data_IF_216921112360
#
_entry.id   IF_216921112360
#
_cell.length_a   1.000
_cell.length_b   1.000
_cell.length_c   1.000
_cell.angle_alpha   90.00
_cell.angle_beta   90.00
_cell.angle_gamma   90.00
#
_symmetry.space_group_name_H-M   'P 1'
#
loop_
_entity.id
_entity.type
_entity.pdbx_description
1 polymer ?
#
# COMPACT_ATOMS: atom_id res chain seq x y z
N UNK A 1 -6.93 -17.56 -44.71
CA UNK A 1 -8.77 -17.76 -45.08
C UNK A 1 -9.13 -19.00 -44.14
N UNK A 2 -10.15 -18.35 -43.46
CA UNK A 2 -10.49 -19.37 -42.74
C UNK A 2 -12.10 -18.94 -42.53
N UNK A 3 -12.99 -18.98 -43.37
CA UNK A 3 -14.68 -18.32 -43.60
C UNK A 3 -15.35 -19.53 -41.96
N UNK A 4 -15.77 -19.09 -41.48
CA UNK A 4 -16.77 -19.42 -40.43
C UNK A 4 -17.71 -19.46 -40.80
N UNK A 5 -18.40 -20.89 -41.26
CA UNK A 5 -19.87 -20.95 -41.71
C UNK A 5 -20.86 -20.66 -40.65
N UNK A 6 -21.74 -20.03 -41.36
CA UNK A 6 -22.98 -19.37 -40.18
C UNK A 6 -24.36 -20.85 -40.44
N UNK A 7 -24.58 -21.38 -39.33
CA UNK A 7 -25.82 -22.47 -39.58
C UNK A 7 -26.71 -20.77 -38.74
N UNK A 8 -27.94 -21.07 -39.58
CA UNK A 8 -28.65 -20.94 -39.35
C UNK A 8 -29.74 -21.87 -39.05
N UNK A 9 -30.24 -22.06 -38.32
CA UNK A 9 -31.49 -22.94 -37.60
C UNK A 9 -32.73 -22.12 -37.77
N UNK A 10 -33.53 -21.70 -38.56
CA UNK A 10 -34.74 -21.05 -38.46
C UNK A 10 -36.24 -22.57 -37.68
N UNK A 11 -36.31 -21.88 -36.38
CA UNK A 11 -37.58 -22.63 -35.66
C UNK A 11 -38.37 -21.69 -35.79
N UNK A 12 -39.40 -21.83 -36.07
CA UNK A 12 -40.58 -20.49 -35.97
C UNK A 12 -41.72 -21.35 -34.59
N UNK A 13 -41.79 -20.80 -33.41
CA UNK A 13 -42.99 -20.74 -32.66
C UNK A 13 -43.37 -19.93 -31.23
N UNK A 14 -44.20 -19.25 -31.18
CA UNK A 14 -45.42 -18.28 -30.78
C UNK A 14 -44.26 -17.36 -29.68
N UNK A 15 -44.72 -16.08 -29.98
CA UNK A 15 -44.65 -15.28 -29.28
C UNK A 15 -44.60 -15.34 -27.78
N UNK A 16 -43.28 -14.75 -27.63
CA UNK A 16 -42.90 -14.65 -25.75
C UNK A 16 -41.63 -13.27 -26.22
N UNK A 17 -41.51 -12.35 -26.36
CA UNK A 17 -40.35 -11.66 -26.55
C UNK A 17 -39.86 -11.54 -25.23
N UNK A 18 -38.68 -11.84 -24.89
CA UNK A 18 -37.81 -12.22 -23.90
C UNK A 18 -36.53 -11.01 -24.54
N UNK A 19 -37.01 -10.15 -23.49
CA UNK A 19 -36.32 -8.96 -23.52
C UNK A 19 -34.67 -9.32 -22.88
N UNK A 20 -33.89 -9.82 -24.16
CA UNK A 20 -32.65 -10.15 -23.72
C UNK A 20 -31.90 -8.98 -23.03
N UNK A 21 -31.84 -8.82 -21.78
CA UNK A 21 -30.96 -7.68 -21.18
C UNK A 21 -29.43 -8.37 -21.51
N UNK A 22 -28.77 -7.91 -23.05
CA UNK A 22 -27.42 -7.92 -22.95
C UNK A 22 -26.48 -7.36 -21.72
N UNK A 23 -26.03 -8.14 -20.79
CA UNK A 23 -24.87 -7.91 -19.41
C UNK A 23 -24.40 -6.64 -19.98
N UNK A 24 -23.68 -5.61 -20.26
CA UNK A 24 -22.84 -5.10 -20.34
C UNK A 24 -21.36 -5.50 -19.93
N UNK A 25 -20.70 -6.22 -20.09
CA UNK A 25 -19.64 -6.90 -19.38
C UNK A 25 -18.70 -5.70 -18.62
N UNK A 26 -18.61 -5.18 -17.79
CA UNK A 26 -17.34 -4.24 -16.98
C UNK A 26 -16.35 -4.94 -17.72
N UNK A 27 -16.07 -3.89 -18.58
CA UNK A 27 -14.51 -4.12 -18.50
C UNK A 27 -13.95 -3.39 -17.30
N UNK A 28 -13.00 -4.50 -16.41
CA UNK A 28 -12.18 -4.53 -15.39
C UNK A 28 -11.38 -3.00 -15.49
N UNK A 29 -11.45 -2.02 -15.43
CA UNK A 29 -10.71 -0.54 -15.61
C UNK A 29 -9.55 -1.10 -15.25
N UNK A 30 -8.44 -0.98 -15.45
CA UNK A 30 -7.06 -1.63 -15.03
C UNK A 30 -7.02 -0.49 -14.26
N UNK A 31 -6.64 -0.88 -12.38
CA UNK A 31 -6.46 0.45 -11.31
C UNK A 31 -4.80 0.89 -11.64
N UNK A 32 -4.87 2.10 -11.41
CA UNK A 32 -3.50 2.98 -11.10
C UNK A 32 -3.03 2.84 -9.48
N UNK A 33 -1.65 1.89 -9.68
CA UNK A 33 -1.09 1.79 -8.57
C UNK A 33 0.02 2.49 -7.88
N UNK A 34 0.30 3.37 -6.70
CA UNK A 34 1.13 3.45 -6.24
C UNK A 34 1.70 2.79 -5.17
N UNK A 35 3.13 2.81 -5.03
CA UNK A 35 3.59 2.19 -3.81
C UNK A 35 5.12 3.13 -3.42
N UNK A 36 4.13 3.46 -1.73
CA UNK A 36 4.72 4.19 -1.31
C UNK A 36 5.87 3.71 -0.36
N UNK A 37 6.46 3.91 -0.13
CA UNK A 37 7.67 3.50 1.52
C UNK A 37 8.94 3.79 1.61
N UNK A 38 8.81 3.63 2.79
CA UNK A 38 9.91 4.40 3.91
C UNK A 38 10.77 3.07 4.31
N UNK A 39 12.31 3.15 4.13
CA UNK A 39 13.06 2.50 4.67
C UNK A 39 14.69 2.97 4.71
N UNK A 40 15.06 2.81 5.52
CA UNK A 40 16.26 3.05 6.16
C UNK A 40 17.81 1.98 5.80
N UNK A 41 17.43 0.61 5.85
CA UNK A 41 18.44 -0.10 5.52
C UNK A 41 18.30 -1.36 4.18
N UNK A 42 17.11 -0.78 3.24
CA UNK A 42 17.09 -1.30 2.06
C UNK A 42 15.88 -2.43 2.18
N UNK A 43 16.00 -3.04 3.28
CA UNK A 43 14.40 -4.61 3.21
C UNK A 43 13.06 -4.32 2.66
N UNK A 44 12.81 -3.07 2.98
CA UNK A 44 11.27 -2.83 2.61
C UNK A 44 10.95 -1.87 1.27
N UNK A 45 12.59 -1.45 0.83
CA UNK A 45 12.81 -1.15 -0.33
C UNK A 45 13.22 -2.58 -1.49
N UNK A 46 13.57 -3.22 -1.18
CA UNK A 46 13.58 -4.71 -1.67
C UNK A 46 11.93 -4.96 -1.85
N UNK A 47 11.37 -5.30 -0.78
CA UNK A 47 9.52 -5.56 -0.57
C UNK A 47 9.04 -4.88 -1.70
N UNK A 48 8.86 -3.10 -1.75
CA UNK A 48 8.57 -2.55 -2.66
C UNK A 48 9.02 -2.55 -3.67
N UNK A 49 9.90 -3.04 -4.44
CA UNK A 49 10.64 -3.49 -5.79
C UNK A 49 9.45 -4.52 -6.44
N UNK A 50 9.48 -5.63 -5.56
CA UNK A 50 8.81 -6.81 -5.79
C UNK A 50 6.98 -6.66 -6.16
N UNK A 51 6.57 -5.63 -4.88
CA UNK A 51 5.44 -5.09 -5.12
C UNK A 51 5.07 -4.29 -6.38
N UNK A 52 6.07 -3.40 -6.79
CA UNK A 52 6.25 -2.58 -8.03
C UNK A 52 5.81 -3.26 -9.40
N UNK A 53 6.64 -4.54 -9.14
CA UNK A 53 6.87 -5.53 -10.30
C UNK A 53 5.66 -6.62 -10.74
N UNK A 54 5.05 -6.88 -9.85
CA UNK A 54 3.57 -7.47 -9.31
C UNK A 54 2.59 -7.04 -9.63
N UNK A 55 2.33 -5.29 -9.56
CA UNK A 55 0.97 -4.48 -9.87
C UNK A 55 1.45 -3.87 -10.81
N UNK A 56 2.51 -3.52 -11.37
CA UNK A 56 2.83 -2.46 -12.84
C UNK A 56 2.86 -1.13 -12.01
N UNK A 57 2.69 -0.73 -10.76
CA UNK A 57 2.26 0.30 -10.36
C UNK A 57 3.58 1.33 -10.10
N UNK A 58 3.60 2.86 -10.15
CA UNK A 58 4.39 3.47 -9.62
C UNK A 58 5.20 3.21 -8.47
N UNK A 59 6.13 3.32 -7.79
CA UNK A 59 7.40 3.09 -6.53
C UNK A 59 7.69 4.77 -6.15
N UNK A 60 7.43 5.18 -5.15
CA UNK A 60 8.27 6.45 -4.81
C UNK A 60 8.49 6.51 -2.85
N UNK A 61 9.52 6.59 -2.78
CA UNK A 61 10.20 6.49 -1.24
C UNK A 61 10.00 8.01 -0.65
N UNK A 62 9.54 7.38 0.35
CA UNK A 62 9.14 8.90 1.37
C UNK A 62 10.67 8.78 2.28
N UNK A 63 11.16 10.31 1.73
CA UNK A 63 12.50 10.74 1.71
C UNK A 63 11.89 11.74 3.67
N UNK A 64 12.82 11.42 4.35
CA UNK A 64 13.29 12.38 5.23
C UNK A 64 13.70 13.79 4.63
N UNK A 65 13.03 14.76 5.21
CA UNK A 65 14.18 16.04 5.17
C UNK A 65 15.23 15.86 5.92
N UNK A 66 15.34 15.38 6.64
CA UNK A 66 16.44 15.04 7.84
C UNK A 66 16.90 13.55 7.66
N UNK A 67 17.64 13.56 6.60
CA UNK A 67 17.76 11.45 6.69
C UNK A 67 18.42 10.88 7.31
N UNK A 68 17.80 9.53 7.80
CA UNK A 68 18.21 8.83 9.30
C UNK A 68 19.52 8.16 9.00
N UNK A 69 20.75 8.59 9.63
CA UNK A 69 22.00 8.04 9.72
C UNK A 69 22.40 6.84 10.36
N UNK A 70 23.36 6.11 10.07
CA UNK A 70 23.29 5.02 10.84
C UNK A 70 23.54 4.93 12.25
N UNK A 71 23.88 6.12 12.68
CA UNK A 71 23.98 6.38 14.25
C UNK A 71 22.25 6.53 14.98
N UNK A 72 21.78 6.85 14.11
CA UNK A 72 20.17 7.26 14.62
C UNK A 72 19.39 6.52 14.64
N UNK A 73 19.70 5.11 13.84
CA UNK A 73 19.35 3.66 13.81
C UNK A 73 19.56 2.81 15.06
N UNK A 74 20.40 3.50 15.89
CA UNK A 74 21.36 2.64 16.95
C UNK A 74 19.88 2.11 17.72
N UNK A 75 19.47 1.24 18.42
CA UNK A 75 18.63 0.87 19.05
C UNK A 75 19.23 0.22 21.07
N UNK A 76 20.35 0.20 20.46
CA UNK A 76 21.56 0.22 22.22
C UNK A 76 21.98 1.55 22.48
N UNK A 77 21.57 2.59 22.04
CA UNK A 77 21.87 4.05 22.02
C UNK A 77 20.92 5.09 22.68
N UNK A 78 20.28 5.14 24.10
CA UNK A 78 19.30 5.98 24.44
C UNK A 78 19.14 7.24 23.70
N UNK A 79 20.42 8.08 23.35
CA UNK A 79 20.53 9.15 22.64
C UNK A 79 20.28 8.98 21.50
N UNK A 80 20.30 7.95 20.26
CA UNK A 80 19.93 7.63 19.25
C UNK A 80 18.63 8.47 18.67
N UNK A 81 18.05 8.89 17.62
CA UNK A 81 16.66 9.07 17.02
C UNK A 81 15.99 8.49 16.86
N UNK A 82 16.13 7.36 16.98
CA UNK A 82 14.88 5.80 16.76
C UNK A 82 14.28 5.39 18.18
N UNK A 83 15.45 5.84 19.11
CA UNK A 83 15.10 5.83 20.61
C UNK A 83 14.55 6.63 20.96
N UNK A 84 14.71 7.79 20.90
CA UNK A 84 14.16 9.07 21.49
C UNK A 84 12.70 9.44 20.73
N UNK A 85 12.60 8.85 19.46
CA UNK A 85 11.21 8.56 18.69
C UNK A 85 10.44 7.99 19.34
N UNK A 86 10.81 6.63 20.06
CA UNK A 86 10.13 5.65 20.78
C UNK A 86 9.57 6.25 21.62
N UNK A 87 10.40 7.00 22.85
CA UNK A 87 10.09 6.75 24.30
C UNK A 87 9.13 8.77 23.98
N UNK A 88 9.04 8.94 23.40
CA UNK A 88 8.30 10.52 23.23
C UNK A 88 6.99 10.38 23.77
N UNK A 89 6.05 9.54 23.87
CA UNK A 89 5.12 9.13 24.13
C UNK A 89 4.16 7.51 23.96
N UNK A 90 5.39 6.75 24.67
CA UNK A 90 5.13 4.84 24.60
C UNK A 90 4.53 4.24 23.00
N UNK A 91 4.10 5.32 22.10
CA UNK A 91 3.80 4.74 20.90
C UNK A 91 3.56 6.17 20.11
N UNK A 92 4.28 5.69 18.52
CA UNK A 92 4.30 6.64 17.56
C UNK A 92 2.13 7.51 17.02
N UNK A 93 1.51 6.64 17.38
CA UNK A 93 0.41 7.07 17.13
C UNK A 93 -0.30 7.83 18.22
N UNK A 94 0.20 8.10 19.25
CA UNK A 94 0.18 9.40 20.33
C UNK A 94 0.82 10.27 20.72
N UNK A 95 2.67 10.20 19.61
CA UNK A 95 3.49 11.07 19.79
C UNK A 95 3.18 12.00 19.27
N UNK A 96 3.43 13.30 19.70
CA UNK A 96 3.19 14.69 18.66
C UNK A 96 4.48 14.74 17.39
N UNK A 97 5.67 13.71 17.93
CA UNK A 97 6.61 14.06 17.02
C UNK A 97 6.15 13.17 15.66
N UNK A 98 6.74 14.17 14.43
CA UNK A 98 6.11 14.22 12.59
C UNK A 98 7.37 14.35 12.14
N UNK A 99 8.68 13.59 11.83
CA UNK A 99 9.51 14.22 11.00
C UNK A 99 9.01 14.51 10.08
N UNK A 100 9.76 15.46 9.12
CA UNK A 100 9.48 16.21 7.92
C UNK A 100 9.75 15.03 6.96
N UNK A 101 8.64 15.12 5.65
CA UNK A 101 9.22 14.70 4.48
C UNK A 101 9.00 15.84 2.96
N UNK A 102 10.60 15.60 3.04
CA UNK A 102 10.70 16.47 1.67
C UNK A 102 10.12 16.49 0.34
N UNK A 103 9.50 15.20 -0.14
CA UNK A 103 8.92 14.98 -1.19
C UNK A 103 7.56 14.73 -0.78
N UNK A 104 6.67 15.39 -0.04
CA UNK A 104 5.48 15.21 0.13
C UNK A 104 4.47 15.37 -0.75
N UNK A 105 4.49 16.87 -1.66
CA UNK A 105 4.28 17.51 -2.78
C UNK A 105 4.22 16.71 -3.72
N UNK A 106 5.01 15.42 -4.09
CA UNK A 106 5.52 14.89 -5.07
C UNK A 106 4.35 13.37 -4.94
N UNK A 107 4.51 13.12 -3.45
CA UNK A 107 3.42 11.75 -3.16
C UNK A 107 2.18 12.37 -3.27
N UNK A 108 1.42 13.78 -2.59
CA UNK A 108 0.75 13.91 -3.15
C UNK A 108 0.22 13.57 -4.33
N UNK A 109 0.80 14.35 -5.37
CA UNK A 109 0.73 14.23 -6.79
C UNK A 109 -0.08 12.78 -7.06
N UNK A 110 0.70 11.77 -6.83
CA UNK A 110 0.84 10.64 -7.44
C UNK A 110 -0.08 10.08 -6.70
N UNK A 111 -0.74 9.95 -5.47
CA UNK A 111 -1.79 9.39 -4.48
C UNK A 111 -2.97 10.05 -4.85
N UNK A 112 -3.29 11.07 -5.36
CA UNK A 112 -4.06 11.96 -6.41
C UNK A 112 -4.74 10.90 -7.19
N UNK A 113 -3.59 10.39 -8.31
CA UNK A 113 -4.09 10.01 -9.18
C UNK A 113 -4.03 8.29 -9.14
N UNK A 114 -3.56 7.51 -8.05
CA UNK A 114 -3.82 6.58 -7.44
C UNK A 114 -5.57 5.77 -7.51
N UNK A 115 -6.11 4.60 -7.38
CA UNK A 115 -6.82 3.90 -7.17
C UNK A 115 -6.37 3.12 -5.62
N UNK A 116 -5.12 2.57 -5.86
CA UNK A 116 -4.67 1.86 -4.86
C UNK A 116 -3.18 2.22 -4.11
N UNK A 117 -3.41 2.20 -2.73
CA UNK A 117 -1.86 2.81 -2.23
C UNK A 117 -1.26 1.85 -1.64
N UNK A 118 -0.30 1.23 -1.79
CA UNK A 118 0.45 0.44 -1.05
C UNK A 118 1.41 1.49 0.03
N UNK A 119 1.28 1.45 1.59
CA UNK A 119 2.53 1.93 2.18
C UNK A 119 2.76 1.09 2.89
N UNK A 120 4.59 0.91 2.78
CA UNK A 120 5.62 -0.22 3.44
C UNK A 120 6.97 0.93 4.05
N UNK A 121 6.62 -0.33 4.85
CA UNK A 121 7.64 1.15 6.26
C UNK A 121 7.96 -0.45 6.60
N UNK A 122 9.14 -0.71 7.95
CA UNK A 122 9.98 -1.35 8.52
C UNK A 122 9.55 -0.97 10.28
N UNK A 123 9.39 -2.26 10.55
CA UNK A 123 8.79 -2.61 12.45
C UNK A 123 10.14 -1.75 13.00
N UNK A 124 9.30 -0.58 14.29
CA UNK A 124 10.65 -0.06 14.79
C UNK A 124 9.77 -0.16 15.77
N UNK A 125 10.48 -0.74 17.32
CA UNK A 125 9.74 -0.97 18.46
C UNK A 125 8.04 -1.53 18.23
N UNK A 126 8.35 -2.01 17.10
CA UNK A 126 6.41 -3.38 17.09
C UNK A 126 5.95 -1.93 16.62
N UNK A 127 5.72 -0.97 15.75
CA UNK A 127 5.27 -0.01 15.22
C UNK A 127 5.86 0.48 13.82
N UNK A 128 4.91 1.33 13.28
CA UNK A 128 5.31 2.10 12.07
C UNK A 128 6.23 3.26 12.48
N UNK A 129 7.54 3.36 12.07
CA UNK A 129 8.24 4.61 12.22
C UNK A 129 7.32 6.11 12.24
N UNK A 130 7.70 6.46 12.66
CA UNK A 130 7.00 8.44 13.11
C UNK A 130 6.95 9.31 11.69
N UNK A 131 7.58 8.81 10.59
CA UNK A 131 7.60 9.20 9.32
C UNK A 131 6.43 8.80 8.61
N UNK A 132 5.87 7.93 8.78
CA UNK A 132 4.73 6.82 8.18
C UNK A 132 3.55 7.56 8.74
N UNK A 133 3.88 8.17 9.99
CA UNK A 133 2.49 8.88 10.58
C UNK A 133 2.38 10.23 9.92
N UNK A 134 3.68 11.03 9.69
CA UNK A 134 3.75 12.10 8.81
C UNK A 134 2.78 12.47 7.65
N UNK A 135 3.62 10.94 6.58
CA UNK A 135 2.70 10.48 5.44
C UNK A 135 0.74 10.40 5.57
N UNK A 136 0.71 9.90 6.45
CA UNK A 136 -0.87 9.17 6.78
C UNK A 136 -1.66 10.32 7.07
N UNK A 137 -1.24 11.17 7.90
CA UNK A 137 -2.01 12.41 8.12
C UNK A 137 -1.35 13.22 7.16
N UNK A 138 -0.44 13.23 6.22
CA UNK A 138 -0.43 14.50 5.13
C UNK A 138 -0.91 14.13 3.68
N UNK A 139 -1.55 12.90 3.62
CA UNK A 139 -1.81 12.73 2.25
C UNK A 139 -3.47 12.43 1.96
N UNK A 140 -4.32 12.61 1.38
CA UNK A 140 -5.67 12.36 1.09
C UNK A 140 -5.97 10.84 0.51
N UNK A 141 -6.39 9.96 1.63
CA UNK A 141 -6.74 8.88 1.29
C UNK A 141 -8.31 8.13 0.77
N UNK A 142 -8.85 9.24 1.16
CA UNK A 142 -10.63 9.60 1.21
C UNK A 142 -10.53 8.66 -0.25
N UNK A 143 -11.61 7.65 -0.37
CA UNK A 143 -11.83 6.62 -1.51
C UNK A 143 -10.57 5.54 -2.24
N UNK A 144 -9.59 5.52 -1.54
CA UNK A 144 -8.84 4.55 -2.19
C UNK A 144 -8.72 3.08 -1.64
N UNK A 145 -7.92 2.18 -2.01
CA UNK A 145 -7.24 1.26 -1.30
C UNK A 145 -6.16 1.14 -0.93
N UNK A 146 -6.40 1.28 0.80
CA UNK A 146 -5.20 1.02 1.18
C UNK A 146 -4.39 -0.22 1.55
N UNK A 147 -3.17 -0.51 1.08
CA UNK A 147 -2.58 -1.66 1.50
C UNK A 147 -1.35 -1.54 1.88
N UNK A 148 -0.94 -1.98 3.60
CA UNK A 148 -0.14 -1.62 4.38
C UNK A 148 0.59 -2.95 4.18
N UNK A 149 2.06 -3.13 4.22
CA UNK A 149 3.01 -3.98 4.09
C UNK A 149 4.39 -3.37 4.98
N UNK A 150 4.65 -4.59 5.79
CA UNK A 150 6.48 -3.86 7.03
C UNK A 150 7.01 -4.83 6.42
N UNK A 151 8.45 -5.09 6.92
CA UNK A 151 9.43 -5.42 6.99
C UNK A 151 9.95 -5.36 8.64
N UNK A 152 10.11 -6.74 9.28
CA UNK A 152 10.52 -7.20 10.63
C UNK A 152 11.88 -7.88 10.88
N UNK A 153 12.50 -8.27 11.72
CA UNK A 153 13.35 -9.50 12.03
C UNK A 153 12.15 -10.46 12.73
N UNK A 154 11.46 -10.51 13.41
CA UNK A 154 10.89 -10.88 14.26
C UNK A 154 9.11 -10.81 14.42
N UNK A 155 9.02 -9.22 14.61
CA UNK A 155 7.77 -8.33 15.44
C UNK A 155 6.22 -8.70 14.41
N UNK A 156 6.32 -9.20 13.63
CA UNK A 156 5.28 -9.40 12.26
C UNK A 156 4.91 -7.70 12.14
N UNK A 157 3.23 -7.34 11.34
CA UNK A 157 3.07 -6.18 10.99
C UNK A 157 2.44 -5.35 12.78
N UNK A 158 2.28 -6.88 13.78
CA UNK A 158 1.15 -6.31 14.65
C UNK A 158 0.06 -5.22 14.75
N UNK A 159 0.32 -4.64 15.67
CA UNK A 159 -0.73 -3.00 15.37
C UNK A 159 -0.83 -2.08 14.53
N UNK A 160 0.48 -1.99 14.52
CA UNK A 160 1.02 -0.94 13.51
C UNK A 160 0.36 -0.38 12.31
N UNK A 161 -0.47 -1.18 11.38
CA UNK A 161 -1.46 -0.69 10.61
C UNK A 161 -3.08 -0.43 10.64
N UNK A 162 -3.33 -1.08 11.52
CA UNK A 162 -4.43 -0.37 12.65
C UNK A 162 -4.04 1.49 13.25
N UNK A 163 -3.18 1.20 13.42
CA UNK A 163 -2.76 2.47 14.40
C UNK A 163 -2.90 3.47 13.43
N UNK A 164 -1.89 3.22 12.30
CA UNK A 164 -2.15 4.03 10.91
C UNK A 164 -3.31 4.85 10.69
N UNK A 165 -4.34 3.56 10.44
CA UNK A 165 -5.34 3.74 9.71
C UNK A 165 -6.28 4.85 10.27
N UNK A 166 -6.07 5.04 11.84
CA UNK A 166 -6.77 5.89 12.78
C UNK A 166 -6.24 7.15 12.91
N UNK A 167 -4.91 7.35 12.18
CA UNK A 167 -4.47 8.82 12.07
C UNK A 167 -4.18 9.26 10.69
N UNK A 168 -4.97 8.23 9.43
CA UNK A 168 -4.59 8.79 8.61
C UNK A 168 -6.04 9.28 8.13
N UNK A 169 -6.18 10.42 6.65
CA UNK A 169 -7.03 10.93 6.17
C UNK A 169 -8.05 9.66 5.56
N UNK A 170 -9.13 9.25 5.85
CA UNK A 170 -10.02 8.55 5.07
C UNK A 170 -11.34 9.03 4.98
N UNK A 171 -12.18 7.58 4.60
CA UNK A 171 -13.60 8.16 4.50
C UNK A 171 -14.21 6.85 4.44
N UNK A 172 -15.66 6.57 4.61
CA UNK A 172 -16.46 5.10 4.35
C UNK A 172 -15.93 4.47 3.20
N UNK A 173 -15.83 5.39 2.09
CA UNK A 173 -15.64 4.57 1.25
C UNK A 173 -13.93 4.01 0.85
N UNK A 174 -13.23 4.55 1.70
CA UNK A 174 -12.13 4.21 2.03
C UNK A 174 -11.73 2.59 2.26
N UNK A 175 -11.40 1.67 1.53
CA UNK A 175 -10.82 0.09 1.50
C UNK A 175 -9.30 -0.13 2.19
N UNK A 176 -9.43 -0.24 3.40
CA UNK A 176 -8.12 -0.13 4.17
C UNK A 176 -7.92 -1.81 4.29
N UNK A 177 -7.26 -2.56 3.53
CA UNK A 177 -6.93 -4.01 3.48
C UNK A 177 -5.99 -4.12 4.19
N UNK A 178 -6.00 -5.25 4.82
CA UNK A 178 -5.14 -6.42 6.18
C UNK A 178 -3.71 -6.42 5.24
N UNK A 179 -2.66 -5.95 5.87
CA UNK A 179 -1.38 -5.55 5.43
C UNK A 179 -0.85 -7.22 5.14
N UNK A 180 0.62 -6.97 5.30
CA UNK A 180 1.03 -8.09 5.29
C UNK A 180 2.68 -7.91 5.59
N UNK A 181 3.29 -8.54 6.78
CA UNK A 181 4.89 -8.24 7.08
C UNK A 181 5.89 -9.47 6.21
N UNK A 182 6.60 -9.00 5.76
CA UNK A 182 7.87 -9.56 4.82
C UNK A 182 9.24 -9.50 5.93
N UNK A 183 9.76 -10.99 6.45
CA UNK A 183 10.91 -10.94 7.86
C UNK A 183 12.03 -10.72 6.66
N UNK A 184 11.95 -10.93 5.72
CA UNK A 184 13.41 -10.59 4.41
C UNK A 184 12.76 -10.28 3.46
N UNK A 185 13.16 -9.87 2.53
CA UNK A 185 13.25 -9.39 1.33
C UNK A 185 12.33 -10.56 0.37
N UNK A 186 10.83 -10.64 0.16
CA UNK A 186 10.91 -11.49 -0.35
C UNK A 186 10.78 -12.41 -1.95
N UNK A 187 10.51 -12.99 -2.09
CA UNK A 187 10.75 -13.98 -3.56
C UNK A 187 9.72 -13.04 -4.26
N UNK A 188 10.10 -12.89 -5.57
CA UNK A 188 8.86 -12.62 -6.41
C UNK A 188 7.33 -13.44 -6.78
N UNK A 189 7.69 -14.75 -6.46
CA UNK A 189 6.66 -15.49 -6.59
C UNK A 189 5.29 -15.59 -4.91
N UNK A 190 6.18 -15.06 -4.35
CA UNK A 190 5.50 -14.84 -2.94
C UNK A 190 4.65 -13.36 -3.08
N UNK A 191 5.50 -12.78 -3.72
CA UNK A 191 4.31 -11.41 -3.88
C UNK A 191 3.47 -11.50 -5.15
N UNK A 192 3.94 -11.94 -6.05
CA UNK A 192 2.51 -12.42 -6.82
C UNK A 192 1.69 -12.93 -6.18
N UNK A 193 1.80 -14.34 -5.37
CA UNK A 193 0.71 -14.91 -4.86
C UNK A 193 -0.35 -13.96 -4.39
N UNK A 194 0.43 -13.13 -3.23
CA UNK A 194 -0.09 -12.46 -1.92
C UNK A 194 -1.12 -11.36 -2.83
N UNK A 195 -0.30 -10.36 -3.90
CA UNK A 195 -0.74 -9.42 -4.68
C UNK A 195 -2.25 -10.33 -5.54
N UNK A 196 -2.25 -11.13 -6.30
CA UNK A 196 -2.98 -11.62 -6.80
C UNK A 196 -3.87 -12.32 -6.16
N UNK A 197 -4.06 -11.83 -4.42
CA UNK A 197 -4.66 -12.20 -3.48
C UNK A 197 -5.86 -11.63 -3.19
N UNK A 198 -5.65 -10.19 -3.20
CA UNK A 198 -5.65 -8.99 -3.01
C UNK A 198 -7.18 -8.63 -3.94
N UNK A 199 -8.23 -8.57 -3.75
CA UNK A 199 -9.59 -8.12 -4.52
C UNK A 199 -9.81 -6.90 -4.06
N UNK A 200 -9.16 -6.11 -4.92
CA UNK A 200 -9.44 -4.55 -5.19
C UNK A 200 -9.59 -4.08 -6.33
#
# INVERSE_FOLDING_TARGET
SVILMLVMVVSAVNGNTVSAKTAKAKTDKKKNVVVLYFSATGTTKGAAQRIKKATKGKMISIKAADPYTEADLDYGDDESRVTKEHESAGSPAKSSVRPKISNLKSIKKAVKKADVVYIGYPIWWGEAPHIVYTLVEGVSLKGKTVVPFSTSISSGLGSSAKHLKTKAKISSKTKWLKGRNFYDIPSQKTVNKWVKGLKY
#
